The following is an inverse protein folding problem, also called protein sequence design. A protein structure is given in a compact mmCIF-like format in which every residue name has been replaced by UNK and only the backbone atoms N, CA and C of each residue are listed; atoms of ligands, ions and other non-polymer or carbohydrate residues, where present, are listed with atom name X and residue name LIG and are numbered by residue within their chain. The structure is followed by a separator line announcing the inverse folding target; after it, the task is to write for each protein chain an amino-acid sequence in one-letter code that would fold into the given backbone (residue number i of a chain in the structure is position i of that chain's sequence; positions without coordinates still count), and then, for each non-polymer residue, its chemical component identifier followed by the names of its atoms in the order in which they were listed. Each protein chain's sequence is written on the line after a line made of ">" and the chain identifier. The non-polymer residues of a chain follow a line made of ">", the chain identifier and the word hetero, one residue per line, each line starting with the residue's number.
data_IF_939914944262
#
_entry.id   IF_939914944262
#
_cell.length_a   1.000
_cell.length_b   1.000
_cell.length_c   1.000
_cell.angle_alpha   90.00
_cell.angle_beta   90.00
_cell.angle_gamma   90.00
#
_symmetry.space_group_name_H-M   'P 1'
#
loop_
_entity.id
_entity.type
_entity.pdbx_description
1 polymer ?
#
# COMPACT_ATOMS: atom_id res chain seq x y z
N UNK A 1 -33.10 -9.48 0.06
CA UNK A 1 -34.17 -8.48 0.20
C UNK A 1 -33.56 -7.62 0.96
N UNK A 2 -33.24 -6.46 0.85
CA UNK A 2 -33.14 -5.17 1.34
C UNK A 2 -34.10 -4.06 1.10
N UNK A 3 -35.20 -3.51 1.79
CA UNK A 3 -35.78 -2.70 1.92
C UNK A 3 -35.00 -1.32 1.55
N UNK A 4 -35.40 -0.67 0.79
CA UNK A 4 -34.70 0.92 1.15
C UNK A 4 -35.61 1.67 2.42
N UNK A 5 -34.77 1.95 3.31
CA UNK A 5 -35.72 2.58 3.94
C UNK A 5 -35.14 4.73 3.84
N UNK A 6 -36.29 5.52 2.98
CA UNK A 6 -35.74 6.77 2.96
C UNK A 6 -36.16 7.31 4.25
N UNK A 7 -34.66 8.60 4.34
CA UNK A 7 -34.24 9.56 5.18
C UNK A 7 -35.33 9.63 6.21
N UNK A 8 -34.61 10.17 7.90
CA UNK A 8 -34.81 10.95 8.55
C UNK A 8 -35.54 10.20 9.96
N UNK A 9 -34.46 10.23 11.24
CA UNK A 9 -34.66 9.98 12.45
C UNK A 9 -33.15 10.57 13.23
N UNK A 10 -33.91 12.02 13.42
CA UNK A 10 -33.28 12.25 14.71
C UNK A 10 -33.50 11.62 16.08
N UNK A 11 -32.04 10.63 15.94
CA UNK A 11 -32.16 10.30 17.54
C UNK A 11 -32.36 8.49 16.79
N UNK A 12 -31.72 7.83 15.47
CA UNK A 12 -31.29 7.02 15.14
C UNK A 12 -30.78 6.00 16.10
N UNK A 13 -31.51 5.03 16.58
CA UNK A 13 -30.60 3.70 16.97
C UNK A 13 -30.62 2.70 15.49
N UNK A 14 -29.03 2.27 15.73
CA UNK A 14 -29.22 1.07 14.28
C UNK A 14 -28.16 -0.10 15.17
N UNK A 15 -28.51 -1.35 15.10
CA UNK A 15 -27.89 -2.42 15.66
C UNK A 15 -27.27 -2.73 14.91
N UNK A 16 -26.27 -3.77 15.00
CA UNK A 16 -24.66 -4.28 14.16
C UNK A 16 -24.32 -4.93 14.91
N UNK A 17 -24.31 -6.32 13.83
CA UNK A 17 -23.47 -7.80 14.52
C UNK A 17 -21.93 -7.63 14.39
N UNK A 18 -21.28 -7.61 15.76
CA UNK A 18 -19.67 -7.86 15.85
C UNK A 18 -19.48 -9.03 16.13
N UNK A 19 -20.38 -10.27 16.21
CA UNK A 19 -19.83 -11.69 16.49
C UNK A 19 -18.96 -11.94 15.16
N UNK A 20 -19.24 -11.78 14.60
CA UNK A 20 -18.18 -11.95 13.43
C UNK A 20 -17.13 -11.12 12.67
N UNK A 21 -16.14 -11.47 11.69
CA UNK A 21 -15.43 -10.30 11.46
C UNK A 21 -14.68 -10.75 9.63
N UNK A 22 -14.57 -10.04 8.76
CA UNK A 22 -14.81 -10.72 7.22
C UNK A 22 -13.74 -9.72 7.59
N UNK A 23 -12.16 -10.60 6.56
CA UNK A 23 -11.30 -10.01 5.67
C UNK A 23 -10.65 -10.31 4.72
N UNK A 24 -10.85 -10.29 3.44
CA UNK A 24 -10.15 -10.81 2.40
C UNK A 24 -8.80 -11.41 2.71
N UNK A 25 -8.68 -12.74 2.48
CA UNK A 25 -7.55 -13.55 2.35
C UNK A 25 -5.95 -13.01 1.61
N UNK A 26 -6.82 -12.31 0.47
CA UNK A 26 -5.72 -11.49 -0.86
C UNK A 26 -6.42 -10.08 -0.63
N UNK A 27 -5.10 -9.32 -0.96
CA UNK A 27 -5.26 -8.15 -0.93
C UNK A 27 -5.33 -7.27 -2.63
N UNK A 28 -4.61 -7.92 -3.18
CA UNK A 28 -4.82 -7.89 -4.67
C UNK A 28 -5.31 -8.87 -5.22
N UNK A 29 -6.00 -8.74 -7.03
CA UNK A 29 -6.23 -9.83 -7.83
C UNK A 29 -5.81 -9.38 -8.97
N UNK A 30 -5.13 -10.89 -9.64
CA UNK A 30 -5.24 -9.92 -11.27
C UNK A 30 -6.52 -10.95 -12.19
N UNK A 31 -7.30 -10.31 -12.71
CA UNK A 31 -8.38 -10.80 -13.40
C UNK A 31 -7.92 -11.04 -15.08
N UNK A 32 -7.91 -12.33 -15.40
CA UNK A 32 -6.78 -12.39 -16.91
C UNK A 32 -7.98 -12.73 -17.94
N UNK A 33 -9.51 -13.54 -17.24
CA UNK A 33 -10.35 -13.66 -18.08
C UNK A 33 -11.61 -13.44 -17.49
N UNK A 34 -12.96 -13.12 -18.34
CA UNK A 34 -13.81 -13.15 -18.16
C UNK A 34 -15.22 -13.81 -19.48
N UNK A 35 -16.28 -15.06 -18.20
CA UNK A 35 -16.51 -15.88 -18.91
C UNK A 35 -15.98 -16.49 -19.51
N UNK A 36 -15.01 -17.25 -19.46
CA UNK A 36 -14.00 -17.91 -20.10
C UNK A 36 -13.25 -17.77 -21.58
N UNK A 37 -13.27 -16.20 -21.38
CA UNK A 37 -12.57 -15.86 -22.50
C UNK A 37 -11.27 -15.14 -22.04
N UNK A 38 -10.41 -14.88 -22.89
CA UNK A 38 -9.35 -14.08 -22.35
C UNK A 38 -9.44 -12.99 -22.34
N UNK A 39 -8.72 -11.68 -21.40
CA UNK A 39 -8.25 -10.53 -21.49
C UNK A 39 -7.29 -10.23 -22.48
N UNK A 40 -7.66 -9.30 -23.61
CA UNK A 40 -6.84 -8.62 -23.79
C UNK A 40 -5.42 -7.97 -23.27
N UNK A 41 -6.12 -7.58 -22.12
CA UNK A 41 -5.49 -7.03 -21.18
C UNK A 41 -6.18 -7.46 -19.45
N UNK A 42 -4.50 -7.86 -18.75
CA UNK A 42 -5.01 -7.90 -17.49
C UNK A 42 -5.54 -6.90 -16.96
N UNK A 43 -6.55 -6.90 -15.91
CA UNK A 43 -6.90 -6.08 -14.76
C UNK A 43 -6.89 -6.44 -13.35
N UNK A 44 -6.02 -5.56 -12.76
CA UNK A 44 -5.36 -5.74 -11.06
C UNK A 44 -6.98 -4.67 -10.53
N UNK A 45 -7.06 -5.67 -9.52
CA UNK A 45 -8.25 -5.39 -8.53
C UNK A 45 -7.56 -4.96 -7.28
N UNK A 46 -8.07 -4.11 -6.89
CA UNK A 46 -7.35 -3.47 -5.30
C UNK A 46 -8.42 -3.07 -4.51
N UNK A 47 -9.13 -4.39 -3.24
CA UNK A 47 -9.85 -4.07 -2.18
C UNK A 47 -9.39 -2.94 -1.09
N UNK A 48 -9.91 -2.33 -0.82
CA UNK A 48 -9.70 -1.08 0.30
C UNK A 48 -10.55 -1.29 0.94
N UNK A 49 -10.14 -0.35 2.56
CA UNK A 49 -11.33 -0.46 3.62
C UNK A 49 -11.53 -1.95 3.57
N UNK A 50 -13.44 -1.47 4.09
CA UNK A 50 -13.91 -2.51 4.91
C UNK A 50 -13.92 -3.61 4.45
N UNK A 51 -14.40 -3.31 2.84
CA UNK A 51 -14.21 -4.12 1.96
C UNK A 51 -12.91 -5.45 1.58
N UNK A 52 -11.89 -5.10 1.94
CA UNK A 52 -10.65 -5.81 2.58
C UNK A 52 -10.08 -6.66 4.15
N UNK A 53 -10.71 -5.65 4.78
CA UNK A 53 -10.68 -5.76 6.22
C UNK A 53 -11.39 -4.76 6.92
N UNK A 54 -12.77 -5.75 7.87
CA UNK A 54 -13.66 -5.13 8.41
C UNK A 54 -13.10 -4.15 9.44
N UNK A 55 -13.53 -3.21 9.97
CA UNK A 55 -13.37 -2.70 11.13
C UNK A 55 -14.12 -2.82 12.69
N UNK A 56 -13.86 -3.44 14.01
CA UNK A 56 -14.28 -2.94 15.04
C UNK A 56 -14.58 -1.76 15.05
N UNK A 57 -15.42 -1.49 15.07
CA UNK A 57 -15.72 0.44 15.41
C UNK A 57 -15.21 1.00 16.66
N UNK A 58 -15.36 0.08 18.03
CA UNK A 58 -15.14 0.61 19.29
C UNK A 58 -13.21 0.43 19.29
N UNK A 59 -12.55 -0.19 18.47
CA UNK A 59 -11.12 0.18 18.64
C UNK A 59 -10.63 1.68 17.49
N UNK A 60 -11.28 2.14 16.78
CA UNK A 60 -11.18 3.09 16.06
C UNK A 60 -10.10 3.04 15.26
N UNK A 61 -9.98 2.22 14.17
CA UNK A 61 -9.15 1.93 13.57
C UNK A 61 -9.60 1.35 11.64
N UNK A 62 -10.86 1.74 11.31
CA UNK A 62 -11.12 1.55 10.18
C UNK A 62 -10.44 3.10 9.37
N UNK A 63 -10.64 4.44 9.72
CA UNK A 63 -10.09 5.61 9.13
C UNK A 63 -8.51 5.02 8.93
N UNK A 64 -8.13 4.73 9.76
CA UNK A 64 -6.52 4.51 10.16
C UNK A 64 -5.98 3.23 8.73
N UNK A 65 -6.51 2.06 8.99
CA UNK A 65 -6.35 1.08 8.45
C UNK A 65 -6.39 1.60 6.71
N UNK A 66 -8.20 2.14 6.59
CA UNK A 66 -8.54 2.32 5.23
C UNK A 66 -7.65 3.24 4.29
N UNK A 67 -7.54 4.38 4.81
CA UNK A 67 -6.45 5.36 4.75
C UNK A 67 -5.23 4.66 4.09
N UNK A 68 -4.58 4.24 4.87
CA UNK A 68 -3.47 3.39 4.96
C UNK A 68 -3.33 2.33 3.69
N UNK A 69 -4.45 1.46 3.35
CA UNK A 69 -5.05 0.56 2.46
C UNK A 69 -4.94 1.52 1.18
N UNK A 70 -5.54 2.75 0.48
CA UNK A 70 -5.85 3.15 -0.40
C UNK A 70 -4.44 3.96 -0.93
N UNK A 71 -3.11 4.49 0.29
CA UNK A 71 -2.50 4.53 0.18
C UNK A 71 -1.38 3.22 -0.61
N UNK A 72 -1.22 2.36 -0.37
CA UNK A 72 -0.61 0.97 -0.73
C UNK A 72 -1.26 0.59 -1.78
N UNK A 73 -2.59 0.54 -2.17
CA UNK A 73 -3.21 0.50 -3.27
C UNK A 73 -3.08 1.62 -4.25
N UNK A 74 -2.69 2.76 -4.13
CA UNK A 74 -2.19 3.57 -5.08
C UNK A 74 -0.34 3.52 -5.80
N UNK A 75 0.20 3.19 -4.56
CA UNK A 75 1.44 2.46 -5.14
C UNK A 75 1.56 1.70 -6.13
N UNK A 76 0.54 0.57 -5.60
CA UNK A 76 0.81 -0.76 -6.10
C UNK A 76 0.51 -0.31 -7.55
N UNK A 77 -0.61 0.40 -7.75
CA UNK A 77 -1.02 0.92 -9.30
C UNK A 77 -0.25 1.73 -10.38
N UNK A 78 0.62 2.46 -9.09
CA UNK A 78 1.51 3.14 -10.12
C UNK A 78 2.92 2.15 -10.35
N UNK A 79 3.15 1.01 -9.67
CA UNK A 79 4.04 0.02 -10.27
C UNK A 79 3.44 -0.77 -11.25
N UNK A 80 2.11 -1.41 -10.91
CA UNK A 80 1.24 -2.07 -12.09
C UNK A 80 1.45 -1.92 -13.71
N UNK A 81 1.33 -0.42 -13.71
CA UNK A 81 1.24 0.80 -14.66
C UNK A 81 2.97 0.65 -15.27
N UNK A 82 3.99 0.59 -14.51
CA UNK A 82 5.19 0.77 -14.89
C UNK A 82 5.47 -0.94 -15.16
N UNK A 83 4.93 -2.13 -14.60
CA UNK A 83 5.39 -3.38 -14.79
C UNK A 83 4.63 -3.77 -16.40
N UNK A 84 3.55 -3.23 -17.12
CA UNK A 84 3.33 -3.46 -18.05
C UNK A 84 3.88 -4.25 -19.02
N UNK A 85 3.41 -5.98 -19.24
CA UNK A 85 4.12 -6.44 -20.35
C UNK A 85 5.28 -7.30 -19.66
N UNK A 86 5.77 -7.12 -18.20
CA UNK A 86 6.51 -7.96 -17.36
C UNK A 86 5.77 -8.94 -16.87
N UNK A 87 4.93 -10.36 -17.11
CA UNK A 87 4.87 -11.28 -16.09
C UNK A 87 5.44 -11.52 -14.91
N UNK A 88 6.59 -11.51 -15.20
CA UNK A 88 7.34 -11.21 -13.51
C UNK A 88 7.11 -10.13 -12.72
N UNK A 89 6.88 -9.08 -13.46
CA UNK A 89 6.55 -7.77 -12.89
C UNK A 89 5.11 -7.91 -11.92
N UNK A 90 4.35 -8.00 -12.91
CA UNK A 90 2.63 -8.57 -12.28
C UNK A 90 2.99 -8.97 -10.99
N UNK A 91 3.70 -10.32 -11.04
CA UNK A 91 3.38 -11.00 -10.33
C UNK A 91 4.12 -10.31 -9.12
N UNK A 92 5.31 -10.12 -8.74
CA UNK A 92 5.88 -9.17 -8.21
C UNK A 92 5.12 -7.78 -7.20
N UNK A 93 3.95 -7.02 -8.12
CA UNK A 93 3.55 -6.11 -7.69
C UNK A 93 2.29 -7.31 -6.87
N UNK A 94 1.57 -8.46 -6.86
CA UNK A 94 0.38 -8.51 -6.03
C UNK A 94 1.63 -9.27 -4.67
N UNK A 95 2.47 -9.55 -5.16
CA UNK A 95 2.95 -10.17 -3.57
C UNK A 95 3.43 -8.64 -2.49
N UNK A 96 3.86 -7.97 -3.41
CA UNK A 96 4.50 -6.81 -2.73
C UNK A 96 3.07 -6.17 -1.98
N UNK A 97 1.79 -5.71 -2.63
CA UNK A 97 0.62 -5.64 -2.23
C UNK A 97 0.08 -6.22 -1.06
N UNK A 98 0.04 -7.89 -1.18
CA UNK A 98 -0.20 -8.49 0.02
C UNK A 98 0.94 -8.56 1.10
N UNK A 99 2.45 -8.29 1.33
CA UNK A 99 3.15 -7.93 1.69
C UNK A 99 2.70 -6.96 2.52
N UNK A 100 2.59 -5.48 2.22
CA UNK A 100 1.89 -4.07 2.54
C UNK A 100 0.82 -4.74 3.57
N UNK A 101 -0.10 -4.94 3.18
CA UNK A 101 -1.37 -5.44 3.86
C UNK A 101 -0.88 -6.41 5.16
N UNK A 102 0.08 -7.37 4.77
CA UNK A 102 0.25 -8.48 5.86
C UNK A 102 0.95 -7.96 7.29
N UNK A 103 2.25 -7.30 6.66
CA UNK A 103 3.31 -6.69 7.80
C UNK A 103 2.55 -5.53 8.33
N UNK A 104 1.23 -4.39 7.53
CA UNK A 104 1.14 -2.91 8.07
C UNK A 104 0.22 -2.93 8.29
N UNK A 105 -1.00 -3.12 7.34
CA UNK A 105 -2.06 -2.68 7.70
C UNK A 105 -3.09 -3.47 8.08
N UNK A 106 -2.58 -4.84 7.99
CA UNK A 106 -3.23 -5.88 8.99
C UNK A 106 -3.13 -6.12 10.38
N UNK A 107 -2.40 -5.73 11.09
CA UNK A 107 -1.29 -6.12 12.44
C UNK A 107 -1.37 -4.67 13.12
N UNK A 108 -2.11 -3.34 12.06
CA UNK A 108 -2.34 -2.22 12.21
C UNK A 108 -2.67 -1.91 13.78
N UNK A 109 -2.39 -1.89 15.42
CA UNK A 109 -3.26 -1.44 16.00
C UNK A 109 -2.93 -0.61 17.15
N UNK A 110 -3.21 0.23 18.01
CA UNK A 110 -2.74 1.17 19.10
C UNK A 110 -1.48 1.10 19.80
N UNK A 111 -0.93 -1.06 20.18
CA UNK A 111 0.27 -1.11 20.46
C UNK A 111 1.40 -0.92 19.52
N UNK A 112 1.21 -1.14 18.42
CA UNK A 112 2.75 -1.14 17.21
C UNK A 112 2.33 -0.34 16.62
N UNK A 113 2.17 0.85 17.19
CA UNK A 113 2.45 2.59 16.42
C UNK A 113 3.78 2.39 15.83
N UNK A 114 4.91 1.57 16.88
CA UNK A 114 5.81 2.16 16.13
C UNK A 114 6.64 1.35 14.40
N UNK A 115 5.60 0.80 13.99
CA UNK A 115 5.65 0.32 12.52
C UNK A 115 5.29 1.57 11.39
N UNK A 116 4.72 2.69 12.02
CA UNK A 116 4.54 3.59 11.64
C UNK A 116 5.88 5.10 11.65
N UNK A 117 5.97 6.23 10.28
CA UNK A 117 6.67 6.43 10.39
C UNK A 117 6.78 7.79 11.08
N UNK A 118 7.55 8.23 12.03
CA UNK A 118 7.57 9.04 12.76
C UNK A 118 7.68 8.55 14.15
N UNK A 119 6.99 7.34 15.13
CA UNK A 119 6.56 6.84 16.17
C UNK A 119 7.72 6.07 16.40
N UNK A 120 9.01 6.09 17.16
CA UNK A 120 9.97 5.07 17.85
C UNK A 120 9.99 5.50 19.04
N UNK A 121 10.53 4.55 19.73
CA UNK A 121 10.71 4.59 21.14
C UNK A 121 11.65 5.83 21.91
N UNK A 122 12.56 6.57 20.95
CA UNK A 122 12.42 7.33 21.66
C UNK A 122 12.25 8.93 21.72
N UNK A 123 10.84 8.64 20.53
CA UNK A 123 10.04 10.18 19.97
C UNK A 123 9.23 10.57 20.76
N UNK A 124 8.95 11.71 20.64
CA UNK A 124 8.07 12.84 22.16
C UNK A 124 6.91 12.77 20.78
N UNK A 125 5.65 12.82 21.00
CA UNK A 125 4.65 13.06 20.86
C UNK A 125 4.13 14.27 19.61
N UNK A 126 5.01 15.06 19.77
CA UNK A 126 5.34 16.22 18.96
C UNK A 126 5.95 15.68 17.60
N UNK A 127 6.86 15.27 17.52
CA UNK A 127 7.82 14.81 16.78
C UNK A 127 7.22 13.27 15.54
N UNK A 128 6.80 12.63 16.62
CA UNK A 128 6.07 12.29 15.34
C UNK A 128 4.62 12.35 14.62
N UNK A 129 4.63 13.79 15.02
CA UNK A 129 3.24 14.56 14.08
C UNK A 129 3.81 15.14 12.84
N UNK A 130 5.39 15.15 13.38
CA UNK A 130 5.66 16.18 11.88
C UNK A 130 6.07 15.33 10.84
N UNK A 131 6.47 13.94 11.17
CA UNK A 131 6.76 12.89 10.53
C UNK A 131 5.12 12.63 9.39
N UNK A 132 4.01 12.51 9.86
CA UNK A 132 3.13 12.05 9.27
C UNK A 132 2.75 13.59 8.18
N UNK A 133 2.95 14.71 8.00
CA UNK A 133 2.65 15.69 7.48
C UNK A 133 3.68 15.16 5.96
N UNK A 134 4.53 14.45 6.29
CA UNK A 134 5.19 13.90 4.56
C UNK A 134 4.52 12.38 4.10
N UNK A 135 3.47 11.95 4.65
CA UNK A 135 2.92 10.85 3.78
C UNK A 135 2.42 10.92 3.10
N UNK A 136 2.92 9.65 1.67
CA UNK A 136 2.35 9.61 0.54
C UNK A 136 2.15 8.67 0.42
N UNK A 137 1.72 8.31 -0.77
CA UNK A 137 1.53 6.78 -1.01
C UNK A 137 2.43 5.99 -1.36
N UNK A 138 4.03 6.11 -1.71
CA UNK A 138 5.23 5.74 -1.05
C UNK A 138 5.16 5.13 0.16
N UNK A 139 5.18 3.84 0.60
CA UNK A 139 5.15 3.18 1.36
C UNK A 139 6.23 3.16 2.87
N UNK A 140 7.41 3.81 2.23
CA UNK A 140 8.96 4.17 2.40
C UNK A 140 8.64 5.55 3.59
N UNK A 141 7.21 6.29 2.84
CA UNK A 141 7.11 7.59 3.70
C UNK A 141 6.55 6.96 5.23
N UNK A 142 5.39 6.38 4.67
CA UNK A 142 4.63 5.82 5.84
C UNK A 142 5.31 5.00 7.05
N UNK A 143 5.97 4.00 6.66
CA UNK A 143 6.37 2.69 7.45
C UNK A 143 7.40 2.54 7.48
N UNK A 144 8.11 1.98 8.80
CA UNK A 144 9.52 1.63 9.53
C UNK A 144 9.58 0.75 8.70
N UNK A 145 10.86 0.53 8.26
CA UNK A 145 11.30 -1.06 7.70
C UNK A 145 10.68 -1.75 6.51
N UNK A 146 9.80 -0.65 5.99
CA UNK A 146 9.79 -1.07 4.40
C UNK A 146 10.81 -1.23 4.04
N UNK A 147 10.80 -2.17 3.30
CA UNK A 147 11.87 -2.50 2.03
C UNK A 147 11.37 -2.75 0.51
N UNK A 148 11.36 -1.81 -0.10
CA UNK A 148 10.87 -2.45 -1.96
C UNK A 148 11.65 -3.68 -2.65
N UNK A 149 10.42 -4.53 -2.31
CA UNK A 149 10.57 -6.09 -2.74
C UNK A 149 10.95 -6.41 -4.12
N UNK A 150 10.71 -5.63 -5.30
CA UNK A 150 10.65 -5.24 -6.37
C UNK A 150 12.01 -4.91 -6.28
N UNK A 151 12.58 -3.89 -5.93
CA UNK A 151 14.05 -3.18 -6.28
C UNK A 151 15.15 -4.44 -5.67
N UNK A 152 14.34 -5.26 -4.43
CA UNK A 152 15.28 -6.37 -3.56
C UNK A 152 15.86 -7.27 -4.29
N UNK A 153 14.13 -7.59 -5.29
CA UNK A 153 14.42 -8.72 -6.18
C UNK A 153 15.48 -8.73 -7.13
N UNK A 154 15.21 -7.51 -7.96
CA UNK A 154 15.90 -7.10 -9.09
C UNK A 154 17.43 -6.73 -8.73
N UNK A 155 17.88 -5.89 -7.61
CA UNK A 155 18.92 -5.84 -6.92
C UNK A 155 19.84 -7.13 -6.66
N UNK A 156 19.44 -8.32 -6.15
CA UNK A 156 19.32 -9.78 -5.86
C UNK A 156 20.04 -9.79 -6.97
N UNK A 157 19.09 -10.07 -8.33
CA UNK A 157 19.54 -10.16 -9.55
C UNK A 157 20.55 -9.75 -10.02
N UNK A 158 20.54 -8.75 -10.24
CA UNK A 158 21.79 -7.97 -10.70
C UNK A 158 22.96 -8.43 -9.89
N UNK A 159 23.43 -8.73 -8.87
CA UNK A 159 24.21 -9.31 -7.82
C UNK A 159 24.67 -11.04 -8.72
N UNK A 160 23.44 -11.75 -8.58
CA UNK A 160 23.68 -12.98 -9.51
C UNK A 160 23.78 -12.96 -11.34
N UNK A 161 24.18 -11.61 -11.38
CA UNK A 161 24.38 -12.10 -12.82
C UNK A 161 23.57 -12.10 -14.03
N UNK A 162 22.38 -11.96 -13.32
CA UNK A 162 21.13 -12.40 -14.24
C UNK A 162 19.86 -11.59 -15.12
N UNK A 163 20.31 -10.41 -14.18
CA UNK A 163 18.87 -9.70 -14.28
C UNK A 163 19.64 -8.44 -15.91
N UNK A 164 18.14 -7.72 -16.73
CA UNK A 164 18.22 -6.22 -17.21
C UNK A 164 18.60 -5.03 -16.52
N UNK A 165 18.61 -4.17 -17.02
CA UNK A 165 18.38 -2.92 -16.34
C UNK A 165 17.26 -2.66 -15.11
N UNK A 166 17.63 -1.52 -14.77
CA UNK A 166 16.65 -1.20 -13.33
C UNK A 166 15.46 -0.92 -13.35
N UNK A 167 14.60 -1.22 -12.43
CA UNK A 167 12.85 -1.54 -12.93
C UNK A 167 13.19 0.45 -13.01
N UNK A 168 12.16 0.97 -13.74
CA UNK A 168 12.19 2.02 -14.17
C UNK A 168 11.55 2.55 -12.71
N UNK A 169 12.45 3.43 -12.18
CA UNK A 169 12.14 4.53 -11.03
C UNK A 169 11.50 6.08 -11.79
N UNK A 170 10.84 6.34 -11.61
CA UNK A 170 10.03 7.43 -12.11
C UNK A 170 10.14 8.40 -10.88
N UNK A 171 10.33 7.87 -9.47
CA UNK A 171 10.32 8.20 -7.78
C UNK A 171 11.80 9.56 -8.30
N UNK A 172 10.79 10.49 -8.48
CA UNK A 172 11.72 11.80 -8.10
C UNK A 172 12.11 11.84 -6.50
N UNK A 173 13.27 11.55 -6.47
CA UNK A 173 14.38 11.21 -5.45
C UNK A 173 14.19 12.79 -4.52
N UNK A 174 14.05 13.71 -3.91
CA UNK A 174 14.59 14.42 -3.43
C UNK A 174 16.20 14.04 -2.98
N UNK A 175 17.10 14.06 -3.65
CA UNK A 175 18.15 13.93 -3.07
C UNK A 175 18.77 14.38 -2.01
N UNK A 176 19.43 14.08 -1.06
CA UNK A 176 20.37 14.62 -0.04
C UNK A 176 21.50 16.22 -0.72
N UNK A 177 20.79 17.18 -0.44
CA UNK A 177 21.47 18.38 -0.42
C UNK A 177 22.59 18.45 0.35
N UNK A 178 23.40 18.21 -0.36
CA UNK A 178 25.13 18.65 -0.16
C UNK A 178 26.28 18.20 -0.84
N UNK A 179 26.56 18.62 -1.92
CA UNK A 179 28.19 18.10 -2.45
C UNK A 179 28.17 19.04 -3.72
N UNK A 180 28.93 19.97 -3.66
CA UNK A 180 29.55 20.42 -5.70
C UNK A 180 30.53 19.77 -5.73
N UNK A 181 30.57 19.15 -7.02
CA UNK A 181 31.41 19.26 -7.67
C UNK A 181 31.05 19.90 -9.12
N UNK A 182 32.19 20.29 -10.06
CA UNK A 182 31.98 20.95 -10.96
C UNK A 182 32.03 20.34 -12.50
N UNK A 183 30.98 20.78 -13.55
CA UNK A 183 31.62 20.90 -14.58
C UNK A 183 31.95 19.35 -15.54
N UNK A 184 30.97 19.19 -16.53
CA UNK A 184 31.18 18.29 -18.28
C UNK A 184 30.31 18.55 -18.82
N UNK A 185 30.64 19.59 -19.79
CA UNK A 185 29.48 19.69 -20.98
C UNK A 185 29.85 18.35 -22.04
N UNK A 186 29.26 17.75 -22.68
CA UNK A 186 28.73 17.59 -23.79
C UNK A 186 27.48 17.71 -24.93
N UNK A 187 27.44 18.41 -26.04
CA UNK A 187 26.40 18.21 -27.19
C UNK A 187 25.35 16.99 -26.61
#
# INVERSE_FOLDING_TARGET
>A
LSVALPDTFPGSISLFDFSERSSMLRAAEVVTEIGGEPLERHVLVLPIGDALQEPFWPEGLGINRGMHNGCDACWVAHKWACARGDEGGETGVLEERQHLHDAFTRQMHGRNRTMLRGYTAANTRVASSQAHRHYSPDPASRYNGFSDRLFWRWAEAARMGAAPGPPRSDVGGVGPMGGAAPGCTRV
#
